data_IF_644843676446
#
_entry.id   IF_644843676446
#
_cell.length_a   1.000
_cell.length_b   1.000
_cell.length_c   1.000
_cell.angle_alpha   90.00
_cell.angle_beta   90.00
_cell.angle_gamma   90.00
#
_symmetry.space_group_name_H-M   'P 1'
#
loop_
_entity.id
_entity.type
_entity.pdbx_description
1 polymer ?
#
# COMPACT_ATOMS: atom_id res chain seq x y z
N UNK A 1 16.93 7.10 19.57
CA UNK A 1 16.31 7.49 18.23
C UNK A 1 16.22 6.21 17.53
N UNK A 2 14.91 6.43 17.01
CA UNK A 2 14.03 5.33 16.19
C UNK A 2 15.11 5.62 14.75
N UNK A 3 15.44 4.20 14.78
CA UNK A 3 15.93 3.83 13.15
C UNK A 3 15.52 4.07 11.68
N UNK A 4 15.57 5.41 11.48
CA UNK A 4 14.92 5.77 10.26
C UNK A 4 15.70 4.76 9.01
N UNK A 5 14.82 4.44 8.24
CA UNK A 5 15.21 3.76 7.00
C UNK A 5 15.13 4.36 5.44
N UNK A 6 15.86 5.03 4.76
CA UNK A 6 15.47 6.11 3.68
C UNK A 6 15.35 4.84 2.43
N UNK A 7 14.76 5.31 1.46
CA UNK A 7 14.41 4.77 0.00
C UNK A 7 15.72 4.62 -0.64
N UNK A 8 15.88 4.63 -1.80
CA UNK A 8 16.74 4.67 -2.69
C UNK A 8 16.63 6.24 -3.64
N UNK A 9 16.10 6.86 -3.24
CA UNK A 9 15.25 8.65 -4.02
C UNK A 9 15.38 9.63 -2.94
N UNK A 10 15.65 8.88 -1.12
CA UNK A 10 15.64 9.79 -0.22
C UNK A 10 14.40 10.71 -0.38
N UNK A 11 13.02 10.42 -1.02
CA UNK A 11 11.80 11.44 -0.39
C UNK A 11 11.02 10.48 0.59
N UNK A 12 11.35 8.86 0.60
CA UNK A 12 10.76 8.77 1.98
C UNK A 12 11.30 7.91 2.75
N UNK A 13 10.96 7.76 4.17
CA UNK A 13 11.67 6.46 5.06
C UNK A 13 10.44 5.66 5.72
N UNK A 14 10.99 4.59 6.11
CA UNK A 14 10.09 4.19 6.98
C UNK A 14 10.19 3.99 8.46
N UNK A 15 9.36 4.13 9.45
CA UNK A 15 9.55 3.75 10.92
C UNK A 15 8.54 2.96 11.43
N UNK A 16 8.59 2.32 12.71
CA UNK A 16 7.83 2.01 13.23
C UNK A 16 6.76 2.58 13.79
N UNK A 17 5.43 2.65 13.93
CA UNK A 17 4.32 3.57 15.00
C UNK A 17 3.91 2.33 16.25
N UNK A 18 3.61 3.07 16.77
CA UNK A 18 3.02 2.17 18.08
C UNK A 18 1.45 1.69 17.70
N UNK A 19 1.06 0.25 17.67
CA UNK A 19 -0.26 -0.19 17.45
C UNK A 19 -0.22 -0.43 16.08
N UNK A 20 0.79 -0.38 14.97
CA UNK A 20 0.21 -0.45 13.46
C UNK A 20 1.75 -1.22 13.06
N UNK A 21 2.36 -1.33 13.78
CA UNK A 21 4.05 -1.60 12.74
C UNK A 21 4.40 -0.80 12.60
N UNK A 22 5.05 -0.94 11.36
CA UNK A 22 5.67 0.04 10.03
C UNK A 22 4.58 0.81 9.71
N UNK A 23 5.33 1.78 9.35
CA UNK A 23 4.77 2.91 8.26
C UNK A 23 5.82 3.70 7.47
N UNK A 24 5.47 4.49 6.89
CA UNK A 24 5.84 5.01 5.74
C UNK A 24 5.77 6.56 5.83
N UNK A 25 6.60 7.27 5.95
CA UNK A 25 6.77 9.00 5.70
C UNK A 25 7.51 9.68 4.85
N UNK A 26 7.06 11.10 4.83
CA UNK A 26 7.49 11.39 3.54
C UNK A 26 8.69 12.45 4.24
N UNK A 27 9.71 12.65 4.00
CA UNK A 27 11.06 13.04 3.76
C UNK A 27 11.43 14.07 3.13
N UNK A 28 10.23 14.20 1.97
CA UNK A 28 10.23 15.47 0.78
C UNK A 28 8.65 15.96 0.91
N UNK A 29 8.67 17.26 0.79
CA UNK A 29 7.22 17.35 0.34
C UNK A 29 6.81 16.99 -0.61
N UNK A 30 5.87 16.44 -0.79
CA UNK A 30 4.88 16.10 -1.93
C UNK A 30 3.42 17.32 -2.32
N UNK A 31 2.74 17.39 -3.20
CA UNK A 31 1.95 18.22 -3.54
C UNK A 31 0.80 17.34 -4.10
N UNK A 32 -0.59 17.63 -4.09
CA UNK A 32 -1.82 17.28 -4.47
C UNK A 32 -1.15 16.79 -6.03
N UNK A 33 -1.50 15.35 -6.32
CA UNK A 33 -1.40 14.53 -7.85
C UNK A 33 -0.01 14.07 -7.53
N UNK A 34 1.03 14.42 -7.15
CA UNK A 34 2.24 13.54 -6.86
C UNK A 34 2.09 11.99 -7.02
N UNK A 35 2.84 11.78 -7.74
CA UNK A 35 3.04 10.12 -7.89
C UNK A 35 4.36 9.86 -7.08
N UNK A 36 3.88 9.76 -5.66
CA UNK A 36 5.03 9.39 -4.68
C UNK A 36 5.59 8.15 -4.76
N UNK A 37 5.52 6.82 -5.00
CA UNK A 37 5.95 5.72 -5.70
C UNK A 37 5.26 5.03 -6.30
N UNK A 38 5.91 4.42 -7.43
CA UNK A 38 5.60 2.81 -8.25
C UNK A 38 6.32 2.17 -8.10
N UNK A 39 5.37 0.86 -7.89
CA UNK A 39 5.93 -0.39 -7.41
C UNK A 39 5.46 -1.43 -8.23
N UNK A 40 5.97 -2.42 -8.69
CA UNK A 40 6.07 -3.77 -9.83
C UNK A 40 4.92 -4.76 -8.81
N UNK A 41 4.25 -5.66 -9.39
CA UNK A 41 4.02 -6.41 -8.27
C UNK A 41 3.49 -7.99 -9.23
N UNK A 42 3.52 -8.94 -8.49
CA UNK A 42 2.95 -10.64 -8.96
C UNK A 42 1.45 -10.90 -8.92
N UNK A 43 1.22 -11.02 -9.73
CA UNK A 43 -0.74 -11.35 -9.84
C UNK A 43 -0.58 -13.02 -9.36
N UNK A 44 -1.70 -13.33 -8.88
CA UNK A 44 -1.90 -14.62 -8.66
C UNK A 44 -3.85 -14.78 -8.84
N UNK A 45 -3.97 -16.39 -8.51
CA UNK A 45 -5.21 -16.67 -8.83
C UNK A 45 -5.68 -16.66 -7.57
N UNK A 46 -7.22 -17.33 -7.31
CA UNK A 46 -8.07 -17.63 -6.08
C UNK A 46 -7.62 -18.95 -5.41
N UNK A 47 -6.47 -20.11 -6.19
CA UNK A 47 -5.70 -21.24 -5.15
C UNK A 47 -4.78 -20.85 -4.54
N UNK A 48 -4.19 -19.87 -5.35
CA UNK A 48 -2.59 -18.76 -4.41
C UNK A 48 -3.53 -17.96 -3.34
N UNK A 49 -4.23 -17.05 -3.55
CA UNK A 49 -4.84 -16.51 -2.77
C UNK A 49 -5.13 -17.08 -0.84
N UNK A 50 -5.74 -18.01 -1.11
CA UNK A 50 -6.26 -19.40 -0.32
C UNK A 50 -4.82 -19.82 0.38
N UNK A 51 -3.96 -19.88 -0.09
CA UNK A 51 -2.57 -20.23 0.83
C UNK A 51 -2.34 -19.28 1.10
N UNK A 52 -1.69 -18.06 0.57
CA UNK A 52 -1.52 -16.78 1.26
C UNK A 52 -2.37 -15.89 2.39
N UNK A 53 -3.57 -15.96 2.06
CA UNK A 53 -4.07 -16.03 3.51
C UNK A 53 -3.98 -16.47 5.16
N UNK A 54 -3.37 -17.63 4.10
CA UNK A 54 -3.14 -18.13 5.89
C UNK A 54 -1.26 -18.27 6.20
N UNK A 55 -1.21 -16.53 5.68
CA UNK A 55 0.71 -16.57 6.14
C UNK A 55 0.85 -15.33 6.27
N UNK A 56 1.73 -15.13 6.68
CA UNK A 56 1.92 -13.28 6.57
C UNK A 56 1.68 -12.37 5.27
N UNK A 57 1.56 -12.65 4.27
CA UNK A 57 2.18 -12.17 3.08
C UNK A 57 0.48 -11.77 3.13
N UNK A 58 -0.44 -12.06 3.77
CA UNK A 58 -1.83 -11.72 3.35
C UNK A 58 -2.22 -9.92 3.39
N UNK A 59 -1.17 -9.58 4.69
CA UNK A 59 -1.07 -8.07 4.97
C UNK A 59 -0.40 -7.43 3.71
N UNK A 60 -0.05 -8.09 2.64
CA UNK A 60 0.59 -7.10 2.00
C UNK A 60 0.26 -7.32 0.14
N UNK A 61 -0.65 -8.20 -0.34
CA UNK A 61 -1.61 -7.84 -1.44
C UNK A 61 -2.69 -7.59 -1.31
N UNK A 62 -2.61 -6.97 -2.62
CA UNK A 62 -3.91 -6.03 -2.84
C UNK A 62 -4.74 -6.46 -3.76
N UNK A 63 -6.03 -6.43 -3.39
CA UNK A 63 -7.60 -7.11 -5.16
C UNK A 63 -7.33 -5.57 -5.84
N UNK A 64 -7.63 -5.93 -7.27
CA UNK A 64 -7.78 -5.19 -7.95
C UNK A 64 -9.76 -5.32 -8.38
N UNK A 65 -10.10 -4.23 -7.89
CA UNK A 65 -11.54 -3.77 -8.37
C UNK A 65 -12.20 -3.58 -9.49
N UNK A 66 -10.69 -3.14 -10.36
CA UNK A 66 -11.23 -2.48 -12.10
C UNK A 66 -10.73 -3.28 -12.25
N UNK A 67 -10.24 -4.92 -12.87
CA UNK A 67 -10.76 -5.92 -13.18
C UNK A 67 -11.91 -6.80 -12.84
N UNK A 68 -13.07 -6.82 -12.24
CA UNK A 68 -13.88 -7.71 -12.05
C UNK A 68 -14.62 -7.42 -13.61
N UNK A 69 -14.46 -6.82 -15.02
CA UNK A 69 -15.30 -6.85 -15.83
C UNK A 69 -14.47 -7.55 -17.23
N UNK A 70 -13.38 -7.95 -16.96
CA UNK A 70 -12.52 -8.46 -18.09
C UNK A 70 -12.54 -10.24 -18.06
N UNK A 71 -12.63 -11.06 -17.30
CA UNK A 71 -13.12 -12.29 -17.02
C UNK A 71 -11.47 -12.78 -17.08
N UNK A 72 -10.57 -12.17 -15.98
CA UNK A 72 -9.60 -12.39 -15.43
C UNK A 72 -9.66 -13.19 -13.93
N UNK A 73 -8.62 -14.35 -14.53
CA UNK A 73 -8.50 -15.46 -13.62
C UNK A 73 -7.57 -14.50 -11.94
N UNK A 74 -6.88 -13.26 -12.28
CA UNK A 74 -6.17 -12.92 -11.44
C UNK A 74 -7.36 -12.56 -10.39
N UNK A 75 -7.19 -12.62 -8.60
CA UNK A 75 -7.65 -12.16 -7.67
C UNK A 75 -6.74 -11.66 -6.89
N UNK A 76 -5.66 -11.42 -6.98
CA UNK A 76 -4.47 -10.91 -5.94
C UNK A 76 -3.16 -10.27 -6.31
N UNK A 77 -2.56 -9.55 -5.83
CA UNK A 77 -1.47 -8.84 -6.30
C UNK A 77 -0.47 -9.19 -5.07
N UNK A 78 0.54 -9.24 -4.59
CA UNK A 78 1.61 -8.99 -4.10
C UNK A 78 2.79 -7.57 -4.79
N UNK A 79 2.36 -7.00 -4.03
CA UNK A 79 3.25 -5.41 -3.76
C UNK A 79 4.56 -5.73 -3.58
N UNK A 80 5.76 -5.31 -4.14
CA UNK A 80 7.37 -5.22 -3.53
C UNK A 80 7.96 -3.82 -3.28
N UNK A 81 6.84 -2.93 -3.57
CA UNK A 81 7.33 -1.54 -2.74
C UNK A 81 6.81 -0.90 -1.50
N UNK A 82 7.48 0.06 -1.36
CA UNK A 82 6.76 0.79 -0.15
C UNK A 82 5.37 0.96 -0.29
N UNK A 83 4.66 1.13 -1.06
CA UNK A 83 3.41 1.34 -1.47
C UNK A 83 2.37 -0.07 -0.56
N UNK A 84 3.51 -1.32 -0.52
CA UNK A 84 2.64 -2.53 0.42
C UNK A 84 2.99 -2.15 2.72
N UNK A 85 3.30 -1.04 2.33
CA UNK A 85 3.82 -0.97 3.76
C UNK A 85 3.08 0.37 4.10
N UNK A 86 2.27 1.27 3.56
CA UNK A 86 1.00 2.41 3.27
C UNK A 86 0.33 2.02 4.35
N UNK A 87 0.25 2.70 5.53
CA UNK A 87 -1.56 2.34 6.63
C UNK A 87 -2.18 2.29 6.29
N UNK A 88 -2.98 2.32 6.69
CA UNK A 88 -4.94 2.63 6.71
C UNK A 88 -4.59 3.59 7.55
N UNK A 89 -5.75 4.42 6.91
CA UNK A 89 -6.54 6.11 7.59
C UNK A 89 -8.24 5.84 7.35
N UNK A 90 -8.71 5.40 8.22
CA UNK A 90 -10.04 6.20 8.23
C UNK A 90 -10.51 7.15 7.95
N UNK A 91 -10.22 8.55 9.07
CA UNK A 91 -10.98 9.81 8.91
C UNK A 91 -10.13 10.58 8.04
N UNK A 92 -9.04 10.55 7.47
CA UNK A 92 -8.06 11.63 6.99
C UNK A 92 -6.87 11.25 5.82
N UNK A 93 -7.32 9.86 5.10
CA UNK A 93 -6.22 9.83 4.23
C UNK A 93 -5.54 10.55 3.66
N UNK A 94 -4.04 10.96 2.83
CA UNK A 94 -3.21 11.87 2.40
C UNK A 94 -3.09 11.41 0.91
N UNK A 95 -3.06 9.83 0.36
CA UNK A 95 -3.29 9.28 -0.44
C UNK A 95 -4.26 8.19 -0.75
N UNK A 96 -3.80 8.13 -2.37
CA UNK A 96 -4.67 6.96 -2.91
C UNK A 96 -3.87 5.91 -4.07
N UNK A 97 -4.50 4.29 -3.76
CA UNK A 97 -3.74 3.73 -5.14
C UNK A 97 -4.39 4.14 -6.10
N UNK A 98 -3.38 3.69 -7.48
CA UNK A 98 -3.99 3.50 -8.69
C UNK A 98 -2.97 2.72 -9.57
N UNK A 99 -3.92 2.01 -10.23
CA UNK A 99 -3.12 0.48 -10.92
C UNK A 99 -3.13 0.94 -12.09
N UNK A 100 -1.95 0.67 -12.77
CA UNK A 100 -1.68 0.58 -14.27
C UNK A 100 -1.31 -0.90 -14.94
N UNK A 101 -1.46 -0.98 -16.51
CA UNK A 101 -1.15 -1.99 -17.09
C UNK A 101 -0.03 -1.61 -17.81
N UNK A 102 0.98 -2.12 -17.84
CA UNK A 102 2.25 -2.07 -18.71
C UNK A 102 2.24 -3.21 -19.54
N UNK A 103 3.62 -3.24 -20.41
CA UNK A 103 4.22 -4.16 -21.19
C UNK A 103 5.21 -5.14 -19.80
N UNK A 104 5.46 -4.64 -18.74
CA UNK A 104 6.06 -5.83 -17.80
C UNK A 104 5.31 -5.97 -17.04
N UNK A 105 4.20 -5.62 -16.77
CA UNK A 105 2.75 -6.14 -16.17
C UNK A 105 2.04 -5.35 -15.94
N UNK A 106 1.42 -5.42 -14.16
CA UNK A 106 1.11 -4.98 -13.64
C UNK A 106 1.64 -4.21 -12.46
N UNK A 107 1.38 -3.22 -12.40
CA UNK A 107 1.65 -1.29 -11.18
C UNK A 107 1.01 -0.94 -10.58
N UNK A 108 1.58 -0.85 -9.17
CA UNK A 108 0.27 0.35 -7.99
C UNK A 108 1.27 1.44 -7.92
N UNK A 109 0.88 2.68 -8.33
CA UNK A 109 0.97 3.96 -7.93
C UNK A 109 0.54 4.19 -6.39
N UNK A 110 1.16 4.62 -5.47
CA UNK A 110 0.96 5.59 -4.30
C UNK A 110 0.98 6.71 -4.88
N UNK A 111 -0.18 7.85 -5.02
CA UNK A 111 -0.63 9.34 -5.59
C UNK A 111 -1.06 10.06 -4.11
N UNK A 112 -0.57 11.35 -4.06
CA UNK A 112 -1.00 11.90 -3.30
C UNK A 112 -2.42 12.72 -3.32
N UNK A 113 -3.36 12.47 -2.68
CA UNK A 113 -4.41 13.12 -2.35
C UNK A 113 -4.78 14.63 -1.77
N UNK A 114 -3.89 14.48 -1.09
CA UNK A 114 -3.31 16.38 -0.69
C UNK A 114 -1.90 16.80 -0.63
N UNK A 115 -1.51 17.85 -0.01
CA UNK A 115 -0.17 17.93 0.09
C UNK A 115 0.36 17.41 1.00
N UNK A 116 1.54 16.74 1.55
CA UNK A 116 2.12 15.97 2.15
C UNK A 116 3.23 16.95 3.15
N UNK A 117 3.37 16.97 4.14
CA UNK A 117 4.28 17.81 4.51
C UNK A 117 5.67 16.60 4.86
N UNK A 118 7.10 17.10 5.28
CA UNK A 118 8.03 16.54 6.04
C UNK A 118 7.73 16.10 6.93
N UNK A 119 8.06 14.75 7.36
CA UNK A 119 7.86 13.85 8.48
C UNK A 119 6.28 13.79 8.59
N UNK A 120 5.35 13.90 7.55
CA UNK A 120 3.97 13.35 7.74
C UNK A 120 3.62 12.06 7.55
N UNK A 121 3.14 11.06 7.74
CA UNK A 121 2.87 9.80 8.13
C UNK A 121 1.89 9.43 6.40
N UNK A 122 2.90 8.49 5.41
CA UNK A 122 1.74 8.79 4.37
C UNK A 122 0.85 7.68 4.44
N UNK A 123 -0.72 7.58 4.23
CA UNK A 123 -1.96 6.91 4.27
C UNK A 123 -2.63 6.72 3.34
N UNK A 124 -3.08 5.25 2.94
CA UNK A 124 -4.72 5.32 2.42
C UNK A 124 -5.65 4.73 2.87
N UNK A 125 -6.58 4.61 2.00
CA UNK A 125 -7.91 3.96 2.63
C UNK A 125 -7.85 1.86 2.14
N UNK A 126 -7.95 1.82 3.11
CA UNK A 126 -8.04 -0.15 2.74
C UNK A 126 -9.65 -0.11 2.77
N UNK A 127 -9.57 -1.33 1.46
CA UNK A 127 -10.90 -1.59 0.91
C UNK A 127 -11.47 -2.44 1.52
N UNK A 128 -10.78 -3.79 2.08
CA UNK A 128 -10.14 -4.72 2.57
C UNK A 128 -10.42 -5.09 4.15
N UNK A 129 -10.80 -4.27 4.83
CA UNK A 129 -10.84 -4.42 6.62
C UNK A 129 -11.64 -4.87 7.10
N UNK A 130 -12.20 -5.43 6.17
CA UNK A 130 -13.46 -6.75 7.02
C UNK A 130 -12.60 -7.94 6.49
N UNK A 131 -12.08 -8.11 5.83
CA UNK A 131 -11.25 -9.47 5.30
C UNK A 131 -9.86 -9.41 6.49
N UNK A 132 -9.89 -8.68 7.47
CA UNK A 132 -8.62 -8.77 8.40
C UNK A 132 -9.26 -9.73 9.72
N UNK A 133 -8.42 -10.58 10.56
CA UNK A 133 -9.15 -11.09 11.41
C UNK A 133 -9.20 -10.04 12.63
N UNK A 134 -10.55 -10.45 13.35
CA UNK A 134 -10.69 -9.47 14.36
C UNK A 134 -9.42 -9.29 15.31
N UNK A 135 -8.68 -9.52 15.41
CA UNK A 135 -7.77 -9.20 17.03
C UNK A 135 -6.97 -8.13 16.27
N UNK A 136 -6.73 -8.02 14.73
CA UNK A 136 -6.42 -6.55 14.60
C UNK A 136 -6.98 -5.43 14.47
N UNK A 137 -6.51 -4.41 15.42
CA UNK A 137 -7.01 -3.05 15.76
C UNK A 137 -6.73 -2.07 14.86
N UNK A 138 -7.77 -1.17 13.81
CA UNK A 138 -7.28 -0.18 12.79
C UNK A 138 -7.46 0.64 13.36
N UNK A 139 -5.95 1.61 14.00
CA UNK A 139 -5.89 2.76 14.53
C UNK A 139 -5.53 3.64 13.51
N UNK A 140 -6.20 4.86 14.05
CA UNK A 140 -5.40 6.00 12.84
C UNK A 140 -4.24 6.68 13.21
#
# INVERSE_FOLDING_TARGET
MANKIFDRSLAMYVQTVPGKGRGVFANTRFKIGDVIERAPTWGFDDATAKLLDCTGVFEYYFVRHDRGLKGDSLTGYVVFGLVSLVNHSSSNPNARLVWTDEESGAWVSIVATKNIEVDEEITHRYTNVSAYPPTINFID
#
